data_IF_146003043214
#
_entry.id   IF_146003043214
#
_cell.length_a   1.000
_cell.length_b   1.000
_cell.length_c   1.000
_cell.angle_alpha   90.00
_cell.angle_beta   90.00
_cell.angle_gamma   90.00
#
_symmetry.space_group_name_H-M   'P 1'
#
loop_
_entity.id
_entity.type
_entity.pdbx_description
1 polymer ?
#
# COMPACT_ATOMS: atom_id res chain seq x y z
N UNK A 1 16.54 26.81 -19.13
CA UNK A 1 15.75 26.66 -18.28
C UNK A 1 15.99 26.11 -16.90
N UNK A 2 16.05 27.08 -15.89
CA UNK A 2 16.86 26.33 -14.88
C UNK A 2 16.15 25.26 -13.87
N UNK A 3 16.05 24.30 -13.08
CA UNK A 3 15.43 23.13 -12.82
C UNK A 3 14.62 23.73 -11.89
N UNK A 4 13.17 23.13 -12.06
CA UNK A 4 12.41 23.92 -10.60
C UNK A 4 13.03 23.03 -9.83
N UNK A 5 12.39 24.31 -8.38
CA UNK A 5 12.98 24.47 -6.92
C UNK A 5 12.25 22.72 -6.71
N UNK A 6 12.96 21.98 -5.50
CA UNK A 6 12.33 20.72 -4.71
C UNK A 6 11.38 20.94 -3.92
N UNK A 7 10.12 20.13 -4.11
CA UNK A 7 9.19 19.82 -3.02
C UNK A 7 9.36 18.46 -2.38
N UNK A 8 9.09 18.55 -0.95
CA UNK A 8 9.18 17.33 -0.09
C UNK A 8 8.53 16.37 -0.55
N UNK A 9 6.94 16.63 -1.20
CA UNK A 9 6.55 15.69 -1.34
C UNK A 9 6.33 15.70 -3.48
N UNK A 10 7.19 15.84 -4.01
CA UNK A 10 7.32 15.81 -5.25
C UNK A 10 6.60 16.71 -6.52
N UNK A 11 5.96 17.98 -6.37
CA UNK A 11 5.44 18.42 -7.27
C UNK A 11 6.52 18.89 -8.47
N UNK A 12 7.58 19.26 -8.29
CA UNK A 12 8.60 18.94 -9.17
C UNK A 12 8.91 18.24 -10.21
N UNK A 13 8.45 17.05 -9.68
CA UNK A 13 8.65 15.90 -10.81
C UNK A 13 6.97 15.70 -11.71
N UNK A 14 6.45 16.61 -11.73
CA UNK A 14 4.62 16.61 -12.02
C UNK A 14 4.69 17.13 -13.33
N UNK A 15 4.83 16.00 -14.44
CA UNK A 15 4.97 17.04 -16.12
C UNK A 15 3.43 17.24 -16.41
N UNK A 16 2.27 16.46 -16.07
CA UNK A 16 0.72 16.23 -16.26
C UNK A 16 0.09 16.07 -15.27
N UNK A 17 -0.68 17.49 -15.01
CA UNK A 17 -0.76 18.94 -15.36
C UNK A 17 0.52 19.06 -13.94
N UNK A 18 1.04 19.75 -14.89
CA UNK A 18 2.12 20.35 -14.37
C UNK A 18 1.71 21.48 -13.04
N UNK A 19 2.09 21.74 -11.71
CA UNK A 19 1.72 22.47 -10.95
C UNK A 19 0.59 22.62 -10.58
N UNK A 20 -0.65 21.94 -10.95
CA UNK A 20 -1.79 21.42 -10.13
C UNK A 20 -2.24 20.63 -9.06
N UNK A 21 -1.20 19.28 -9.14
CA UNK A 21 -1.29 18.07 -8.97
C UNK A 21 -0.44 17.59 -8.14
N UNK A 22 -0.82 16.51 -6.79
CA UNK A 22 -0.13 15.79 -6.50
C UNK A 22 0.58 14.64 -7.36
N UNK A 23 2.26 14.16 -7.23
CA UNK A 23 2.64 12.94 -8.19
C UNK A 23 1.30 11.91 -8.26
N UNK A 24 0.75 11.69 -6.46
CA UNK A 24 -0.24 10.27 -6.80
C UNK A 24 -1.34 10.21 -7.90
N UNK A 25 -1.86 11.79 -8.18
CA UNK A 25 -3.36 12.47 -8.78
C UNK A 25 -2.65 12.66 -10.55
N UNK A 26 -1.19 13.33 -10.56
CA UNK A 26 -0.71 13.26 -11.82
C UNK A 26 -1.17 12.45 -12.96
N UNK A 27 -0.90 12.42 -14.15
CA UNK A 27 -1.05 11.90 -15.11
C UNK A 27 0.17 11.08 -15.35
N UNK A 28 1.72 12.31 -15.47
CA UNK A 28 2.82 11.83 -15.67
C UNK A 28 3.72 12.60 -14.71
N UNK A 29 4.92 11.69 -14.45
CA UNK A 29 6.21 11.82 -13.54
C UNK A 29 7.24 11.99 -14.64
N UNK A 30 8.00 13.07 -13.99
CA UNK A 30 9.25 13.06 -14.59
C UNK A 30 10.26 11.88 -13.51
N UNK A 31 10.64 10.77 -14.17
CA UNK A 31 11.31 9.73 -13.57
C UNK A 31 12.75 9.58 -13.87
N UNK A 32 13.30 10.92 -14.49
CA UNK A 32 14.61 11.11 -14.68
C UNK A 32 15.53 10.51 -13.07
N UNK A 33 17.08 10.29 -14.33
CA UNK A 33 17.66 9.19 -13.06
C UNK A 33 18.22 10.63 -12.38
N UNK A 34 18.62 12.40 -12.43
CA UNK A 34 19.78 12.88 -11.61
C UNK A 34 18.77 13.28 -10.46
N UNK A 35 19.03 13.58 -9.25
CA UNK A 35 18.44 13.74 -8.15
C UNK A 35 17.96 15.07 -7.65
N UNK A 36 17.30 15.85 -7.40
CA UNK A 36 17.29 16.83 -6.24
C UNK A 36 17.28 16.57 -4.62
N UNK A 37 17.97 17.90 -4.13
CA UNK A 37 18.71 17.67 -2.96
C UNK A 37 18.24 17.04 -2.08
N UNK A 38 17.05 16.94 -1.62
CA UNK A 38 16.24 15.98 -1.14
C UNK A 38 15.79 14.47 -1.48
N UNK A 39 16.13 15.04 -2.17
CA UNK A 39 15.69 13.00 -3.12
C UNK A 39 16.82 11.70 -2.48
N UNK A 40 16.28 10.66 -2.61
CA UNK A 40 16.82 9.11 -2.28
C UNK A 40 17.01 8.33 -3.82
N UNK A 41 17.65 8.18 -4.50
CA UNK A 41 17.32 7.38 -5.90
C UNK A 41 17.58 5.53 -4.98
N UNK A 42 16.82 4.87 -5.51
CA UNK A 42 16.37 3.40 -5.10
C UNK A 42 16.94 2.24 -6.37
N UNK A 43 17.75 1.68 -6.32
CA UNK A 43 17.66 0.77 -7.40
C UNK A 43 16.74 -0.80 -7.07
N UNK A 44 15.90 -0.91 -8.07
CA UNK A 44 14.85 -1.76 -8.19
C UNK A 44 15.26 -3.39 -8.34
N UNK A 45 15.12 -3.86 -6.74
CA UNK A 45 15.11 -5.39 -6.81
C UNK A 45 13.84 -5.90 -7.54
N UNK A 46 12.65 -5.96 -6.90
CA UNK A 46 11.00 -6.30 -7.03
C UNK A 46 9.98 -5.46 -6.86
N UNK A 47 9.59 -5.38 -7.51
CA UNK A 47 8.26 -4.71 -7.44
C UNK A 47 7.02 -5.25 -6.66
N UNK A 48 6.56 -4.83 -5.71
CA UNK A 48 5.06 -5.66 -5.07
C UNK A 48 3.92 -4.66 -6.01
N UNK A 49 3.11 -5.32 -6.96
CA UNK A 49 1.70 -4.77 -7.23
C UNK A 49 0.81 -4.84 -6.02
N UNK A 50 0.00 -3.76 -6.11
CA UNK A 50 -1.17 -4.40 -4.79
C UNK A 50 -1.86 -5.21 -5.72
N UNK A 51 -2.50 -6.03 -4.58
CA UNK A 51 -3.44 -6.87 -4.70
C UNK A 51 -5.09 -6.96 -5.50
N UNK A 52 -5.59 -5.21 -5.66
CA UNK A 52 -6.10 -5.23 -6.66
C UNK A 52 -5.92 -4.96 -8.30
N UNK A 53 -4.75 -4.03 -7.86
CA UNK A 53 -3.63 -3.66 -9.61
C UNK A 53 -3.56 -4.93 -9.82
N UNK A 54 -2.47 -6.02 -9.81
CA UNK A 54 -2.14 -7.55 -10.19
C UNK A 54 -3.69 -7.95 -10.63
N UNK A 55 -4.49 -8.59 -9.64
CA UNK A 55 -5.99 -9.43 -9.86
C UNK A 55 -6.15 -8.52 -11.19
N UNK A 56 -6.63 -7.04 -11.69
CA UNK A 56 -7.50 -6.64 -12.39
C UNK A 56 -6.69 -6.70 -13.68
N UNK A 57 -5.33 -6.65 -13.76
CA UNK A 57 -4.42 -6.53 -14.76
C UNK A 57 -4.84 -8.10 -15.54
N UNK A 58 -4.07 -9.33 -14.41
CA UNK A 58 -3.85 -10.53 -14.61
C UNK A 58 -5.84 -10.84 -15.08
N UNK A 59 -6.70 -10.76 -15.02
CA UNK A 59 -7.77 -10.98 -15.06
C UNK A 59 -8.20 -10.56 -16.76
N UNK A 60 -7.63 -9.03 -16.97
CA UNK A 60 -7.50 -8.63 -18.47
C UNK A 60 -7.46 -9.18 -19.02
N UNK A 61 -6.23 -10.13 -19.01
CA UNK A 61 -5.17 -11.06 -19.88
C UNK A 61 -5.41 -12.09 -19.63
N UNK A 62 -6.64 -12.47 -19.33
CA UNK A 62 -7.03 -13.70 -19.03
C UNK A 62 -7.92 -14.22 -19.92
N UNK A 63 -7.95 -15.23 -21.27
CA UNK A 63 -8.54 -15.71 -21.65
C UNK A 63 -8.90 -17.51 -21.69
N UNK A 64 -10.19 -17.69 -21.47
CA UNK A 64 -10.14 -19.58 -20.95
C UNK A 64 -9.81 -20.01 -20.00
N UNK A 65 -9.23 -18.97 -19.19
CA UNK A 65 -8.79 -19.74 -17.87
C UNK A 65 -6.62 -19.87 -18.11
N UNK A 66 -6.48 -18.79 -19.12
CA UNK A 66 -5.00 -19.20 -19.30
C UNK A 66 -4.38 -17.30 -19.60
N UNK A 67 -3.80 -17.36 -18.65
CA UNK A 67 -3.37 -16.22 -18.85
C UNK A 67 -1.73 -15.77 -19.57
N UNK A 68 -2.14 -14.61 -20.12
CA UNK A 68 -1.18 -13.94 -21.14
C UNK A 68 0.04 -13.41 -20.72
N UNK A 69 0.83 -14.31 -19.68
CA UNK A 69 1.94 -13.05 -19.21
C UNK A 69 3.08 -12.35 -19.64
N UNK A 70 3.18 -12.32 -21.10
CA UNK A 70 3.20 -11.56 -22.04
C UNK A 70 2.91 -9.87 -22.25
N UNK A 71 1.51 -10.65 -22.71
CA UNK A 71 0.71 -8.81 -22.75
C UNK A 71 0.11 -8.28 -21.22
N UNK A 72 0.48 -9.46 -20.18
CA UNK A 72 0.53 -8.44 -19.09
C UNK A 72 1.55 -7.50 -18.71
N UNK A 73 2.95 -8.05 -18.95
CA UNK A 73 4.33 -7.63 -18.54
C UNK A 73 4.26 -6.42 -19.73
N UNK A 74 3.48 -6.41 -21.07
CA UNK A 74 3.70 -5.22 -22.18
C UNK A 74 2.70 -4.20 -21.66
N UNK A 75 1.84 -4.31 -20.99
CA UNK A 75 1.01 -3.52 -20.01
C UNK A 75 1.54 -2.75 -18.92
N UNK A 76 2.07 -3.43 -18.07
CA UNK A 76 3.09 -2.72 -16.58
C UNK A 76 3.88 -1.58 -17.01
N UNK A 77 4.68 -2.44 -18.16
CA UNK A 77 5.95 -1.79 -18.92
C UNK A 77 5.62 -0.45 -19.86
N UNK A 78 4.21 -0.36 -20.37
CA UNK A 78 3.71 0.51 -20.73
C UNK A 78 3.01 1.68 -19.86
N UNK A 79 2.31 1.33 -18.82
CA UNK A 79 1.50 2.07 -17.78
C UNK A 79 3.13 2.57 -17.02
N UNK A 80 4.28 2.07 -17.07
CA UNK A 80 5.05 2.58 -16.44
C UNK A 80 6.35 3.76 -17.47
N UNK A 81 6.08 3.39 -18.61
CA UNK A 81 6.79 4.31 -19.89
C UNK A 81 5.83 5.52 -20.02
N UNK A 82 4.35 5.37 -20.04
CA UNK A 82 4.19 6.37 -20.09
C UNK A 82 3.71 7.42 -19.33
N UNK A 83 3.53 6.69 -17.81
CA UNK A 83 3.33 7.86 -16.14
C UNK A 83 4.51 8.30 -16.26
N UNK A 84 5.75 7.46 -16.00
CA UNK A 84 6.14 7.56 -15.45
C UNK A 84 6.80 7.23 -13.42
N UNK A 85 5.29 6.14 -13.32
CA UNK A 85 5.01 5.56 -12.39
C UNK A 85 4.03 4.27 -12.69
N UNK A 86 4.31 3.49 -11.60
CA UNK A 86 3.32 2.49 -11.47
C UNK A 86 2.06 2.57 -11.17
N UNK A 87 0.77 3.28 -12.00
CA UNK A 87 -0.38 3.04 -11.56
C UNK A 87 -1.71 2.83 -12.40
N UNK A 88 -2.10 1.65 -11.80
CA UNK A 88 -2.80 0.73 -12.87
C UNK A 88 -4.05 1.93 -12.82
N UNK A 89 -4.44 2.15 -14.30
CA UNK A 89 -5.97 3.39 -15.01
C UNK A 89 -6.85 2.67 -14.09
N UNK A 90 -7.47 1.66 -14.18
CA UNK A 90 -8.42 1.28 -13.29
C UNK A 90 -8.89 0.92 -11.82
N UNK A 91 -7.74 1.01 -11.89
CA UNK A 91 -7.93 0.80 -9.74
C UNK A 91 -7.45 2.02 -9.27
N UNK A 92 -6.58 2.65 -10.05
CA UNK A 92 -5.77 4.43 -9.07
C UNK A 92 -4.94 3.49 -8.13
N UNK A 93 -4.53 2.41 -8.14
CA UNK A 93 -3.27 2.06 -6.90
C UNK A 93 -1.90 1.33 -7.64
N UNK A 94 -1.43 1.16 -7.23
CA UNK A 94 -0.08 1.12 -7.56
C UNK A 94 0.69 -0.44 -6.57
N UNK A 95 0.78 -0.09 -5.53
CA UNK A 95 1.51 -1.09 -4.90
C UNK A 95 2.97 -0.65 -4.18
N UNK A 96 4.22 -1.49 -3.73
CA UNK A 96 5.25 -0.95 -2.99
C UNK A 96 6.53 -1.61 -4.19
N UNK A 97 7.98 -1.40 -3.58
CA UNK A 97 9.01 -1.55 -3.76
C UNK A 97 9.80 -2.11 -3.25
N UNK A 98 11.12 -3.36 -3.61
CA UNK A 98 12.11 -3.55 -2.65
C UNK A 98 13.18 -3.15 -3.57
N UNK A 99 14.33 -2.40 -3.00
CA UNK A 99 15.72 -2.11 -3.44
C UNK A 99 16.77 -1.86 -2.93
N UNK A 100 17.57 -1.47 -3.03
CA UNK A 100 18.93 -0.93 -2.29
C UNK A 100 19.11 0.56 -2.84
N UNK A 101 19.42 1.54 -1.78
CA UNK A 101 19.90 3.25 -2.01
C UNK A 101 20.83 3.04 -2.67
N UNK A 102 20.81 3.56 -3.72
CA UNK A 102 21.96 3.64 -5.24
C UNK A 102 22.47 5.20 -4.54
N UNK A 103 21.86 6.04 -4.06
CA UNK A 103 22.10 7.99 -4.13
C UNK A 103 21.29 8.63 -3.21
N UNK A 104 21.97 9.13 -2.47
CA UNK A 104 21.35 10.42 -1.34
C UNK A 104 21.86 11.32 -1.88
N UNK A 105 20.34 12.59 -1.95
CA UNK A 105 20.81 13.76 -1.68
C UNK A 105 21.32 14.50 -0.78
N UNK A 106 22.00 15.54 -0.98
CA UNK A 106 22.70 16.30 0.33
C UNK A 106 21.66 16.60 1.56
N UNK A 107 20.47 16.84 1.19
CA UNK A 107 19.73 17.38 1.95
C UNK A 107 18.49 16.54 2.14
N UNK A 108 18.63 14.91 2.06
CA UNK A 108 18.02 14.42 2.28
C UNK A 108 17.63 14.13 3.77
N UNK A 109 16.40 13.68 4.40
CA UNK A 109 16.16 13.59 5.98
C UNK A 109 15.25 12.03 5.89
N UNK A 110 15.70 11.38 5.27
CA UNK A 110 14.69 9.97 5.23
C UNK A 110 15.89 9.06 5.84
N UNK A 111 16.69 9.40 6.28
CA UNK A 111 18.00 8.58 7.40
C UNK A 111 18.32 7.61 6.94
N UNK A 112 18.13 7.27 5.58
CA UNK A 112 18.89 6.37 4.46
C UNK A 112 20.27 6.51 4.26
N UNK A 113 21.11 5.40 3.97
CA UNK A 113 22.11 5.33 3.59
C UNK A 113 22.52 4.17 2.29
N UNK A 114 23.80 5.17 1.53
CA UNK A 114 23.85 3.84 0.39
C UNK A 114 24.25 2.45 0.74
N UNK A 115 23.73 1.85 0.27
CA UNK A 115 23.59 0.45 0.42
C UNK A 115 22.86 -0.32 1.26
N UNK A 116 21.79 0.71 1.75
CA UNK A 116 20.72 -0.02 2.56
C UNK A 116 19.73 -0.51 1.93
N UNK A 117 19.32 -1.97 1.68
CA UNK A 117 18.11 -2.29 1.78
C UNK A 117 16.88 -2.23 2.33
N UNK A 118 15.88 -1.63 1.53
CA UNK A 118 14.82 -0.66 1.74
C UNK A 118 13.43 -1.44 0.96
N UNK A 119 12.38 -1.27 1.73
CA UNK A 119 11.16 -1.53 1.00
C UNK A 119 10.13 0.17 1.29
N UNK A 120 9.69 0.45 0.51
CA UNK A 120 8.76 1.67 0.30
C UNK A 120 7.31 1.62 0.74
N UNK A 121 7.56 2.21 1.74
CA UNK A 121 5.91 2.32 2.86
C UNK A 121 5.04 3.06 1.70
N UNK A 122 5.42 4.11 0.75
CA UNK A 122 4.63 4.76 -0.09
C UNK A 122 3.90 4.30 -1.68
N UNK A 123 3.26 4.06 -2.36
CA UNK A 123 2.50 3.50 -3.32
C UNK A 123 3.36 3.82 -4.86
N UNK A 124 3.55 3.25 -5.66
CA UNK A 124 3.91 3.08 -6.76
C UNK A 124 3.28 3.97 -7.68
N UNK A 125 1.68 4.40 -7.21
CA UNK A 125 1.12 5.09 -8.04
C UNK A 125 1.66 6.79 -7.71
N UNK A 126 2.63 6.87 -6.78
CA UNK A 126 2.86 8.56 -6.45
C UNK A 126 4.72 8.35 -6.78
N UNK A 127 5.48 7.06 -7.32
CA UNK A 127 7.08 7.16 -6.72
C UNK A 127 7.62 7.62 -8.21
N UNK A 128 8.19 8.05 -9.14
CA UNK A 128 8.96 7.71 -10.09
C UNK A 128 9.89 6.68 -10.13
N UNK A 129 9.29 6.70 -11.50
CA UNK A 129 9.78 5.13 -11.23
C UNK A 129 10.27 4.62 -12.77
N UNK A 130 11.57 4.20 -13.52
CA UNK A 130 11.98 3.13 -14.86
C UNK A 130 12.09 1.80 -14.58
N UNK A 131 11.87 0.93 -15.31
CA UNK A 131 12.44 -0.39 -15.52
C UNK A 131 12.93 -0.88 -16.88
N UNK A 132 14.22 -1.24 -16.69
CA UNK A 132 15.21 -1.37 -17.77
C UNK A 132 15.52 -2.71 -17.90
N UNK A 133 15.03 -3.85 -17.37
CA UNK A 133 15.28 -5.16 -17.99
C UNK A 133 14.35 -5.52 -18.64
N UNK A 134 13.21 -5.03 -19.24
CA UNK A 134 12.06 -5.12 -19.56
C UNK A 134 10.78 -7.18 -19.05
N UNK A 135 11.09 -6.54 -17.61
CA UNK A 135 10.38 -7.50 -16.72
C UNK A 135 10.57 -8.81 -17.30
N UNK A 136 12.14 -9.83 -17.42
CA UNK A 136 12.37 -10.62 -18.42
C UNK A 136 12.47 -12.01 -17.67
N UNK A 137 12.52 -11.53 -16.11
CA UNK A 137 12.75 -12.85 -14.72
C UNK A 137 11.30 -12.60 -14.23
N UNK A 138 10.14 -12.00 -14.58
CA UNK A 138 8.76 -12.23 -14.05
C UNK A 138 7.74 -12.91 -14.68
N UNK A 139 7.35 -14.30 -14.60
CA UNK A 139 6.36 -14.97 -14.80
C UNK A 139 4.91 -14.70 -14.79
N UNK A 140 4.00 -13.60 -14.76
CA UNK A 140 3.13 -13.01 -14.28
C UNK A 140 1.89 -13.57 -13.52
N UNK A 141 2.85 -14.69 -12.60
CA UNK A 141 1.67 -15.45 -11.85
C UNK A 141 1.33 -15.18 -10.29
N UNK A 142 2.50 -13.92 -9.78
CA UNK A 142 2.04 -13.22 -8.96
C UNK A 142 2.47 -12.01 -8.87
N UNK A 143 1.65 -11.25 -7.71
CA UNK A 143 1.64 -9.30 -7.66
C UNK A 143 3.49 -9.29 -7.32
N UNK A 144 4.33 -9.93 -6.99
CA UNK A 144 5.82 -9.98 -7.03
C UNK A 144 6.14 -9.74 -9.03
N UNK A 145 7.11 -8.62 -8.50
CA UNK A 145 7.84 -8.55 -9.86
C UNK A 145 9.30 -8.10 -9.90
N UNK A 146 9.97 -9.42 -9.91
CA UNK A 146 11.55 -8.90 -10.35
C UNK A 146 11.70 -8.15 -11.36
N UNK A 147 12.23 -6.84 -10.89
CA UNK A 147 12.55 -6.02 -12.47
C UNK A 147 14.18 -5.08 -11.79
N UNK A 148 14.77 -4.66 -12.68
CA UNK A 148 15.97 -3.67 -13.07
C UNK A 148 15.57 -2.11 -13.35
N UNK A 149 15.67 -1.46 -12.77
CA UNK A 149 16.03 0.24 -12.80
C UNK A 149 16.10 0.93 -12.15
N UNK A 150 15.21 1.98 -11.76
CA UNK A 150 15.18 2.96 -10.72
C UNK A 150 13.96 3.54 -10.04
N UNK A 151 13.76 4.05 -8.99
CA UNK A 151 12.85 4.77 -8.23
C UNK A 151 13.28 5.68 -7.45
N UNK A 152 12.73 7.25 -7.73
CA UNK A 152 12.85 8.06 -6.68
C UNK A 152 12.01 8.21 -5.54
N UNK A 153 12.72 8.26 -4.26
CA UNK A 153 11.79 8.66 -3.04
C UNK A 153 12.01 10.38 -3.07
N UNK A 154 10.69 11.08 -2.21
CA UNK A 154 11.30 12.33 -1.90
C UNK A 154 11.40 12.84 -0.52
N UNK A 155 11.73 13.73 -0.14
CA UNK A 155 11.91 14.45 1.27
C UNK A 155 10.75 13.59 2.16
N UNK A 156 9.76 13.57 1.68
CA UNK A 156 8.25 13.27 2.66
C UNK A 156 8.63 11.96 2.66
N UNK A 157 8.94 10.99 1.57
CA UNK A 157 8.46 9.55 1.24
C UNK A 157 8.52 8.58 2.57
N UNK A 158 8.10 7.36 2.77
CA UNK A 158 8.61 6.82 3.64
C UNK A 158 9.01 5.26 3.19
N UNK A 159 10.13 4.93 3.63
CA UNK A 159 10.48 3.92 3.28
C UNK A 159 11.27 2.94 4.95
N UNK A 160 11.25 1.64 5.16
CA UNK A 160 11.93 0.86 5.92
C UNK A 160 13.01 0.13 5.65
N UNK A 161 13.75 0.07 6.54
CA UNK A 161 15.06 -0.84 6.48
C UNK A 161 14.45 -2.24 6.39
N UNK A 162 15.20 -2.88 5.80
CA UNK A 162 14.74 -4.59 5.54
C UNK A 162 15.30 -5.06 6.29
N UNK A 163 14.87 -5.42 7.61
CA UNK A 163 15.54 -6.38 9.01
C UNK A 163 16.19 -7.62 8.59
N UNK A 164 17.43 -8.05 8.75
CA UNK A 164 18.15 -9.26 8.27
C UNK A 164 17.75 -10.44 9.09
N UNK A 165 16.70 -10.69 10.02
CA UNK A 165 16.83 -11.60 10.86
C UNK A 165 15.50 -11.90 9.88
N UNK A 166 14.76 -11.49 8.90
CA UNK A 166 13.85 -12.11 8.02
C UNK A 166 13.88 -11.99 6.82
N UNK A 167 13.59 -13.17 6.05
CA UNK A 167 13.33 -13.58 5.00
C UNK A 167 13.17 -12.27 4.10
N UNK A 168 13.31 -11.76 2.60
CA UNK A 168 12.98 -10.25 2.18
C UNK A 168 11.37 -10.89 1.90
N UNK A 169 11.03 -12.17 1.28
CA UNK A 169 9.61 -11.91 1.30
C UNK A 169 8.47 -12.06 2.38
N UNK A 170 9.00 -12.70 2.97
CA UNK A 170 7.86 -12.52 4.54
C UNK A 170 8.24 -10.98 5.20
N UNK A 171 9.44 -10.00 5.06
CA UNK A 171 9.61 -8.59 5.51
C UNK A 171 8.64 -8.15 4.30
N UNK A 172 8.62 -8.13 3.21
CA UNK A 172 7.77 -7.65 2.21
C UNK A 172 5.89 -7.56 2.65
N UNK A 173 5.51 -9.13 2.72
CA UNK A 173 4.41 -9.44 3.31
C UNK A 173 3.89 -8.75 4.28
N UNK A 174 4.92 -8.21 5.62
CA UNK A 174 3.89 -7.86 6.80
C UNK A 174 4.25 -6.05 6.52
N UNK A 175 5.28 -5.67 5.57
CA UNK A 175 5.44 -4.26 4.98
C UNK A 175 4.50 -3.72 4.45
N UNK A 176 3.76 -4.78 3.72
CA UNK A 176 3.05 -4.05 2.70
C UNK A 176 1.42 -4.11 3.19
N UNK A 177 1.50 -4.19 4.77
CA UNK A 177 -0.21 -3.96 4.98
C UNK A 177 -0.01 -3.62 6.53
N UNK A 178 1.15 -2.81 6.72
CA UNK A 178 1.69 -2.80 8.19
C UNK A 178 1.12 -1.32 8.38
N UNK A 179 0.68 -0.63 7.87
CA UNK A 179 -0.51 0.68 8.21
C UNK A 179 -1.76 -0.07 9.27
N UNK A 180 -2.40 -1.51 8.46
CA UNK A 180 -3.25 -1.76 8.65
C UNK A 180 -3.27 -1.83 10.94
N UNK A 181 -1.93 -2.60 11.31
CA UNK A 181 -2.25 -2.95 12.79
C UNK A 181 -2.11 -1.12 13.26
N UNK A 182 -0.93 -0.72 12.86
CA UNK A 182 -0.83 0.73 13.49
C UNK A 182 -2.06 1.98 13.03
N UNK A 183 -2.84 1.83 12.27
CA UNK A 183 -4.25 2.26 12.73
C UNK A 183 -5.18 1.97 13.19
N UNK A 184 -5.20 0.12 13.58
CA UNK A 184 -6.44 -0.47 14.59
C UNK A 184 -5.75 -0.30 16.13
N UNK A 185 -4.47 -0.07 16.31
CA UNK A 185 -3.80 0.84 17.33
C UNK A 185 -3.72 2.38 18.06
N UNK A 186 -3.62 2.69 16.64
CA UNK A 186 -4.06 4.28 17.05
C UNK A 186 -5.89 4.57 17.38
N UNK A 187 -6.61 3.71 16.73
CA UNK A 187 -7.66 4.28 16.88
C UNK A 187 -9.02 3.43 18.17
N UNK A 188 -7.97 2.33 18.27
CA UNK A 188 -8.40 1.75 20.09
C UNK A 188 -8.09 2.80 20.83
N UNK A 189 -6.46 2.89 21.26
CA UNK A 189 -5.51 4.39 21.88
C UNK A 189 -6.79 5.43 22.31
N UNK A 190 -7.42 5.65 21.11
CA UNK A 190 -8.17 6.97 20.99
C UNK A 190 -9.50 6.90 21.77
N UNK A 191 -10.23 5.76 21.51
CA UNK A 191 -11.41 5.21 22.44
C UNK A 191 -10.98 5.24 23.82
N UNK A 192 -9.23 4.96 24.64
CA UNK A 192 -9.18 4.41 25.79
C UNK A 192 -8.99 5.52 26.31
N UNK A 193 -8.20 6.39 25.42
CA UNK A 193 -8.48 8.02 26.08
C UNK A 193 -9.34 8.42 26.12
N UNK A 194 -10.72 8.47 25.63
CA UNK A 194 -11.93 8.88 25.99
C UNK A 194 -12.40 8.43 26.97
N UNK A 195 -12.34 6.91 27.87
CA UNK A 195 -12.57 6.48 28.87
C UNK A 195 -13.36 5.71 28.37
N UNK A 196 -13.75 5.38 27.23
CA UNK A 196 -14.35 3.63 26.24
C UNK A 196 -13.48 2.67 26.41
N UNK A 197 -14.17 1.62 26.66
CA UNK A 197 -13.42 0.16 26.39
C UNK A 197 -14.22 -0.26 25.04
N UNK A 198 -13.37 -0.10 23.63
CA UNK A 198 -14.05 -0.89 22.50
C UNK A 198 -13.82 -2.16 21.76
N UNK A 199 -14.88 -2.80 21.67
CA UNK A 199 -14.74 -4.10 21.51
C UNK A 199 -14.54 -3.94 19.92
N UNK A 200 -13.33 -4.60 19.21
CA UNK A 200 -13.25 -4.62 17.65
C UNK A 200 -13.56 -5.61 17.44
N UNK A 201 -14.49 -6.19 15.87
CA UNK A 201 -14.13 -7.49 15.04
C UNK A 201 -13.37 -6.97 13.90
N UNK A 202 -12.69 -7.92 13.19
CA UNK A 202 -11.55 -8.15 12.87
C UNK A 202 -12.24 -8.72 11.70
N UNK A 203 -12.63 -8.01 10.75
CA UNK A 203 -13.07 -8.98 9.31
C UNK A 203 -11.90 -9.78 8.82
N UNK A 204 -11.85 -11.19 8.30
CA UNK A 204 -10.86 -11.54 7.47
C UNK A 204 -9.54 -11.89 8.48
N UNK A 205 -10.08 -11.97 9.83
CA UNK A 205 -8.87 -12.16 10.67
C UNK A 205 -7.38 -13.14 10.46
N UNK A 206 -7.74 -13.81 9.56
CA UNK A 206 -6.80 -15.02 8.65
C UNK A 206 -6.29 -14.11 7.68
N UNK A 207 -6.67 -13.08 7.32
CA UNK A 207 -5.77 -12.35 6.28
C UNK A 207 -4.42 -11.57 6.85
N UNK A 208 -3.57 -11.18 5.53
CA UNK A 208 -2.29 -10.56 6.28
C UNK A 208 -2.59 -9.61 6.83
N UNK A 209 -3.24 -8.76 6.57
CA UNK A 209 -4.16 -7.35 7.54
C UNK A 209 -4.75 -7.77 8.82
N UNK A 210 -5.45 -8.85 8.74
CA UNK A 210 -6.32 -9.22 10.05
C UNK A 210 -5.45 -9.90 11.11
N UNK A 211 -4.50 -10.72 10.41
CA UNK A 211 -3.44 -11.68 11.48
C UNK A 211 -2.18 -10.18 12.17
N UNK A 212 -2.11 -9.61 11.32
CA UNK A 212 -1.26 -8.42 12.08
C UNK A 212 -2.40 -7.70 12.63
N UNK A 213 -3.26 -7.26 12.56
CA UNK A 213 -4.37 -6.50 13.37
C UNK A 213 -4.15 -7.15 14.43
N UNK A 214 -4.59 -8.41 14.62
CA UNK A 214 -4.91 -9.19 15.74
C UNK A 214 -3.54 -9.90 16.88
N UNK A 215 -2.70 -9.31 16.00
CA UNK A 215 -0.68 -10.05 16.37
C UNK A 215 -0.48 -8.61 17.61
N UNK A 216 -1.38 -7.40 17.81
CA UNK A 216 -0.91 -6.24 18.44
C UNK A 216 -1.11 -6.72 19.91
N UNK A 217 -0.13 -6.04 21.11
CA UNK A 217 0.02 -6.17 22.30
C UNK A 217 -1.73 -4.97 22.70
N UNK A 218 -2.10 -6.01 23.67
CA UNK A 218 -3.57 -5.49 24.43
C UNK A 218 -3.16 -3.83 24.46
N UNK A 219 -3.74 -2.71 24.83
CA UNK A 219 -3.59 -1.73 25.79
C UNK A 219 -4.36 -2.11 27.01
N UNK A 220 -2.62 -1.54 27.93
CA UNK A 220 -2.75 -2.10 29.29
C UNK A 220 -4.13 -1.73 30.66
N UNK A 221 -5.17 -1.24 29.57
CA UNK A 221 -6.35 -0.52 30.55
C UNK A 221 -7.35 -0.64 29.25
N UNK A 222 -8.31 -1.40 29.68
CA UNK A 222 -9.78 -1.13 28.50
C UNK A 222 -10.04 -1.34 27.34
N UNK A 223 -9.34 -2.40 26.82
CA UNK A 223 -10.71 -2.81 25.75
C UNK A 223 -11.28 -3.98 26.16
N UNK A 224 -12.53 -4.19 25.33
CA UNK A 224 -13.76 -4.91 25.84
C UNK A 224 -13.37 -6.15 25.11
N UNK A 225 -12.49 -6.71 24.76
CA UNK A 225 -12.02 -7.86 23.68
C UNK A 225 -11.92 -7.46 22.41
N UNK A 226 -11.55 -8.45 22.00
CA UNK A 226 -11.15 -8.26 20.28
C UNK A 226 -11.22 -9.81 19.65
N UNK A 227 -12.43 -10.06 18.27
CA UNK A 227 -12.92 -10.48 18.12
C UNK A 227 -12.66 -11.02 16.44
N UNK A 228 -12.19 -12.06 15.82
CA UNK A 228 -11.80 -12.54 14.65
C UNK A 228 -12.68 -13.43 14.08
N UNK A 229 -13.02 -12.92 13.18
CA UNK A 229 -14.25 -13.22 12.03
C UNK A 229 -13.97 -13.74 10.71
N UNK A 230 -13.90 -15.15 10.25
CA UNK A 230 -13.50 -15.54 9.03
C UNK A 230 -14.30 -16.74 8.77
N UNK A 231 -14.18 -16.74 7.27
CA UNK A 231 -15.61 -17.27 7.02
C UNK A 231 -14.99 -18.51 6.32
N UNK A 232 -14.32 -19.01 6.11
CA UNK A 232 -12.92 -20.42 5.94
C UNK A 232 -12.97 -21.15 7.30
N UNK A 233 -13.38 -22.58 7.58
CA UNK A 233 -12.76 -23.50 8.69
C UNK A 233 -11.17 -23.43 8.95
N UNK A 234 -10.95 -23.41 7.53
CA UNK A 234 -9.00 -23.99 7.51
C UNK A 234 -8.48 -22.23 8.18
N UNK A 235 -9.12 -21.66 7.65
CA UNK A 235 -8.96 -20.01 8.06
C UNK A 235 -8.83 -19.60 9.70
N UNK A 236 -10.05 -20.31 10.11
CA UNK A 236 -10.54 -20.50 11.59
C UNK A 236 -9.12 -21.07 12.42
N UNK A 237 -8.60 -21.96 12.17
CA UNK A 237 -8.03 -22.68 12.55
C UNK A 237 -6.53 -22.06 12.80
N UNK A 238 -6.08 -20.90 11.66
CA UNK A 238 -5.14 -20.09 12.09
C UNK A 238 -5.12 -19.31 13.50
N UNK A 239 -6.47 -18.46 13.43
CA UNK A 239 -6.65 -17.16 14.27
C UNK A 239 -6.45 -18.40 15.88
N UNK A 240 -7.15 -19.58 16.15
CA UNK A 240 -7.39 -20.23 17.00
C UNK A 240 -5.34 -20.59 17.54
N UNK A 241 -4.80 -21.14 16.82
CA UNK A 241 -3.38 -21.14 16.95
C UNK A 241 -2.66 -19.35 17.40
N UNK A 242 -3.03 -18.44 17.24
CA UNK A 242 -2.84 -17.24 17.40
C UNK A 242 -3.80 -16.68 18.90
N UNK A 243 -4.29 -17.77 19.50
CA UNK A 243 -4.71 -17.82 21.20
C UNK A 243 -5.83 -17.12 21.27
N UNK A 244 -6.70 -16.75 19.35
CA UNK A 244 -7.71 -16.21 19.71
C UNK A 244 -9.15 -17.03 20.04
N UNK A 245 -10.15 -16.48 20.53
CA UNK A 245 -11.68 -17.63 20.61
C UNK A 245 -12.55 -17.14 19.77
N UNK A 246 -13.15 -18.31 19.03
CA UNK A 246 -13.71 -18.14 18.09
C UNK A 246 -15.60 -17.82 18.53
N UNK A 247 -15.63 -16.96 17.64
CA UNK A 247 -17.22 -16.47 18.41
C UNK A 247 -17.93 -17.46 17.98
N UNK A 248 -18.92 -17.79 19.15
CA UNK A 248 -20.03 -19.09 19.28
C UNK A 248 -20.66 -18.83 18.08
N UNK A 249 -20.91 -20.33 17.34
CA UNK A 249 -21.68 -20.63 16.33
C UNK A 249 -23.36 -19.91 15.91
N UNK A 250 -23.42 -19.12 17.25
CA UNK A 250 -24.98 -18.49 16.90
C UNK A 250 -24.96 -17.58 15.72
N UNK A 251 -26.18 -17.68 14.41
CA UNK A 251 -26.10 -16.56 13.62
C UNK A 251 -26.49 -15.33 14.06
N UNK A 252 -25.49 -14.38 13.69
CA UNK A 252 -25.27 -13.12 13.94
C UNK A 252 -26.75 -12.78 13.99
N UNK A 253 -26.68 -11.81 14.40
CA UNK A 253 -28.45 -11.02 14.14
C UNK A 253 -27.91 -10.40 13.24
N UNK A 254 -29.00 -10.70 11.72
CA UNK A 254 -29.03 -9.23 10.40
C UNK A 254 -28.77 -8.22 10.95
N UNK A 255 -27.57 -7.47 10.50
CA UNK A 255 -26.90 -6.15 10.79
C UNK A 255 -28.32 -5.42 9.90
N UNK A 256 -29.06 -4.79 10.97
CA UNK A 256 -30.21 -4.03 9.78
C UNK A 256 -29.37 -2.50 9.90
N UNK A 257 -29.09 -2.36 8.61
CA UNK A 257 -28.60 -0.72 8.41
C UNK A 257 -29.64 -0.27 8.46
N UNK A 258 -29.59 0.73 10.04
CA UNK A 258 -30.82 1.52 10.33
C UNK A 258 -30.01 2.80 9.16
N UNK A 259 -31.30 3.31 8.60
CA UNK A 259 -31.33 3.80 7.27
C UNK A 259 -31.77 5.63 8.35
N UNK A 260 -30.36 5.82 9.12
CA UNK A 260 -30.96 7.49 9.38
C UNK A 260 -31.04 8.17 7.98
N UNK A 261 -31.56 9.21 7.68
CA UNK A 261 -31.69 10.17 6.36
C UNK A 261 -31.45 11.38 7.47
N UNK A 262 -30.86 12.31 7.05
CA UNK A 262 -30.65 13.48 7.24
C UNK A 262 -31.97 14.04 7.57
N UNK A 263 -32.69 14.70 8.62
CA UNK A 263 -33.60 15.53 8.78
C UNK A 263 -33.72 16.45 7.88
N UNK A 264 -34.02 17.28 6.55
CA UNK A 264 -34.34 18.28 6.14
C UNK A 264 -34.97 19.36 6.96
N UNK A 265 -34.59 20.52 7.14
CA UNK A 265 -35.61 21.22 7.52
C UNK A 265 -36.39 22.28 7.16
N UNK A 266 -37.53 22.56 7.33
CA UNK A 266 -39.13 22.95 7.13
C UNK A 266 -38.74 24.14 5.92
N UNK A 267 -39.48 24.00 5.07
CA UNK A 267 -39.86 24.31 4.03
C UNK A 267 -41.01 25.95 4.47
N UNK A 268 -40.87 27.07 5.04
CA UNK A 268 -41.69 27.65 4.95
C UNK A 268 -42.35 28.15 3.44
N UNK A 269 -43.97 28.09 3.86
CA UNK A 269 -45.35 28.53 3.09
C UNK A 269 -44.73 29.59 2.75
N UNK A 270 -45.01 30.24 1.30
CA UNK A 270 -45.34 31.58 1.24
C UNK A 270 -47.13 31.96 1.50
N UNK A 271 -46.99 33.08 1.84
CA UNK A 271 -47.80 33.77 1.60
C UNK A 271 -48.60 34.67 0.50
#
# INVERSE_FOLDING_TARGET
MSRPVSSPVGLHRVLEPAGESLPQAACRLDATSPLWPDEVRVAVETLNLDAASYRQLAESHTADGVLDAQALKAQVLDIVATRGKMQNPVTGSGGMLIGTVEEVGPESTLGLAVGDRVATLVSLSLTPLVITDGLASWDGRSERVPAHGHAILFGRSIAAKLPEDLSPELALMVMDVCGAPALVRRVVESYAARGAAPTVLVLGGAGKSGSLALAQPRPRRGVGGESPWCPTRLRQSACVRLGWPMPSSSPMPALRWGSRRPSQPPVGRPT
#
